data_IF_013435673160
#
_entry.id   IF_013435673160
#
_cell.length_a   1.000
_cell.length_b   1.000
_cell.length_c   1.000
_cell.angle_alpha   90.00
_cell.angle_beta   90.00
_cell.angle_gamma   90.00
#
_symmetry.space_group_name_H-M   'P 1'
#
loop_
_entity.id
_entity.type
_entity.pdbx_description
1 polymer ?
#
# COMPACT_ATOMS: atom_id res chain seq x y z
N UNK A 1 -11.43 19.59 -11.00
CA UNK A 1 -11.72 19.01 -9.46
C UNK A 1 -10.48 17.98 -9.84
N UNK A 2 -9.69 18.46 -8.39
CA UNK A 2 -8.35 17.56 -7.94
C UNK A 2 -8.98 16.84 -6.79
N UNK A 3 -9.12 15.25 -6.97
CA UNK A 3 -9.67 14.43 -6.15
C UNK A 3 -8.95 14.73 -4.77
N UNK A 4 -9.68 15.16 -3.37
CA UNK A 4 -9.28 15.60 -2.24
C UNK A 4 -8.18 14.38 -2.02
N UNK A 5 -7.12 14.10 -1.89
CA UNK A 5 -5.86 13.19 -1.03
C UNK A 5 -6.36 12.98 0.02
N UNK A 6 -7.12 11.44 -0.09
CA UNK A 6 -7.37 10.94 1.19
C UNK A 6 -5.68 10.64 2.02
N UNK A 7 -5.40 11.58 2.80
CA UNK A 7 -4.34 11.44 3.63
C UNK A 7 -4.16 10.08 4.59
N UNK A 8 -3.38 8.74 3.93
CA UNK A 8 -3.28 7.64 5.05
C UNK A 8 -2.13 8.68 6.52
N UNK A 9 -3.07 8.29 7.73
CA UNK A 9 -1.89 8.87 8.55
C UNK A 9 -1.13 7.89 8.79
N UNK A 10 0.50 7.70 9.72
CA UNK A 10 1.19 6.79 10.35
C UNK A 10 0.98 5.82 10.30
N UNK A 11 -0.25 5.08 11.45
CA UNK A 11 -0.66 3.93 11.80
C UNK A 11 -1.26 3.06 10.51
N UNK A 12 -2.42 3.85 9.32
CA UNK A 12 -2.65 2.91 8.36
C UNK A 12 -1.60 2.70 7.61
N UNK A 13 -0.74 3.64 7.09
CA UNK A 13 0.91 2.90 6.50
C UNK A 13 1.15 2.62 6.81
N UNK A 14 1.52 2.01 8.51
CA UNK A 14 2.63 0.99 8.78
C UNK A 14 1.75 -0.54 8.35
N UNK A 15 0.42 -0.25 9.15
CA UNK A 15 -0.72 -1.77 8.94
C UNK A 15 -0.50 -1.94 7.69
N UNK A 16 -0.36 -1.41 6.38
CA UNK A 16 -0.51 -1.45 4.98
C UNK A 16 0.86 -2.03 4.15
N UNK A 17 1.98 -1.77 5.08
CA UNK A 17 2.95 -1.94 4.87
C UNK A 17 3.56 -3.03 4.02
N UNK A 18 3.24 -4.15 4.12
CA UNK A 18 3.34 -5.88 3.64
C UNK A 18 2.53 -5.61 1.77
N UNK A 19 1.22 -4.48 2.26
CA UNK A 19 0.44 -5.15 1.08
C UNK A 19 1.21 -4.08 -0.31
N UNK A 20 1.28 -2.85 -0.23
CA UNK A 20 1.81 -2.41 -0.95
C UNK A 20 2.83 -2.58 -2.01
N UNK A 21 3.99 -3.38 -1.31
CA UNK A 21 5.05 -4.13 -2.38
C UNK A 21 4.49 -4.98 -3.09
N UNK A 22 3.23 -5.87 -2.66
CA UNK A 22 2.34 -6.73 -3.48
C UNK A 22 1.78 -6.35 -4.49
N UNK A 23 0.76 -4.72 -4.50
CA UNK A 23 -0.02 -4.44 -4.98
C UNK A 23 0.56 -3.38 -5.95
N UNK A 24 1.76 -3.14 -5.69
CA UNK A 24 2.48 -1.57 -6.48
C UNK A 24 4.05 -2.23 -6.78
N UNK A 25 4.16 -3.15 -7.07
CA UNK A 25 5.24 -3.79 -7.36
C UNK A 25 5.58 -3.39 -8.38
N UNK A 26 5.48 -2.97 -9.30
CA UNK A 26 5.56 -2.19 -10.62
C UNK A 26 6.14 -0.70 -10.77
N UNK A 27 5.25 0.24 -10.20
CA UNK A 27 5.43 1.50 -10.11
C UNK A 27 6.30 1.60 -9.14
N UNK A 28 6.57 1.20 -8.19
CA UNK A 28 7.87 0.84 -7.30
C UNK A 28 8.90 0.41 -7.25
N UNK A 29 8.92 -0.04 -8.47
CA UNK A 29 10.30 -0.47 -9.36
C UNK A 29 10.76 0.03 -10.26
N UNK A 30 9.85 1.16 -10.41
CA UNK A 30 9.92 2.63 -11.43
C UNK A 30 10.46 3.59 -10.68
N UNK A 31 10.13 3.36 -9.48
CA UNK A 31 10.55 5.06 -8.96
C UNK A 31 11.62 4.90 -8.40
N UNK A 32 11.95 3.08 -7.61
CA UNK A 32 13.15 3.29 -7.30
C UNK A 32 14.50 3.03 -8.09
N UNK A 33 14.00 2.47 -9.28
CA UNK A 33 15.37 2.48 -10.75
C UNK A 33 15.52 3.73 -10.95
N UNK A 34 14.30 4.87 -11.02
CA UNK A 34 14.70 6.14 -11.35
C UNK A 34 15.03 6.91 -10.37
N UNK A 35 15.25 6.84 -9.19
CA UNK A 35 15.98 7.43 -7.96
C UNK A 35 17.54 6.68 -8.21
N UNK A 36 18.06 5.15 -8.86
CA UNK A 36 19.13 4.63 -9.26
C UNK A 36 19.39 5.47 -10.59
N UNK A 37 18.77 5.55 -11.21
CA UNK A 37 19.57 6.01 -12.72
C UNK A 37 19.37 7.94 -12.34
N UNK A 38 19.67 8.54 -11.27
CA UNK A 38 18.96 9.86 -11.60
C UNK A 38 18.24 10.93 -12.18
N UNK A 39 17.24 10.55 -12.29
CA UNK A 39 15.95 10.81 -13.69
C UNK A 39 16.14 12.41 -12.53
N UNK A 40 15.79 13.64 -13.66
CA UNK A 40 15.54 14.39 -13.25
C UNK A 40 14.28 14.80 -12.58
N UNK A 41 13.63 15.83 -11.29
CA UNK A 41 12.72 15.97 -10.54
C UNK A 41 11.15 16.14 -11.41
N UNK A 42 10.93 16.29 -12.46
CA UNK A 42 10.01 16.44 -13.22
C UNK A 42 9.46 14.45 -14.03
N UNK A 43 11.07 13.95 -14.05
CA UNK A 43 10.78 12.63 -14.76
C UNK A 43 10.31 11.79 -13.14
N UNK A 44 11.10 11.97 -12.33
CA UNK A 44 10.84 11.38 -10.73
C UNK A 44 9.69 11.74 -10.46
N UNK A 45 8.86 12.89 -10.76
CA UNK A 45 7.51 13.22 -10.37
C UNK A 45 6.36 12.54 -10.41
N UNK A 46 6.50 12.12 -12.04
CA UNK A 46 5.91 11.39 -13.13
C UNK A 46 5.72 9.57 -12.57
N UNK A 47 6.82 9.18 -12.38
CA UNK A 47 6.87 7.87 -11.56
C UNK A 47 6.09 8.05 -10.28
N UNK A 48 7.01 8.83 -9.19
CA UNK A 48 6.20 8.88 -7.63
C UNK A 48 4.45 9.02 -7.96
N UNK A 49 4.11 9.85 -9.07
CA UNK A 49 2.75 10.33 -8.82
C UNK A 49 1.91 9.06 -9.13
N UNK A 50 2.53 7.75 -10.05
CA UNK A 50 2.34 6.54 -10.68
C UNK A 50 2.03 5.26 -8.83
N UNK A 51 3.04 5.42 -8.24
CA UNK A 51 3.33 5.19 -7.58
C UNK A 51 1.90 5.22 -6.38
N UNK A 52 1.57 6.81 -5.99
CA UNK A 52 0.97 7.25 -5.25
C UNK A 52 -0.44 6.60 -5.73
N UNK A 53 -0.64 7.36 -6.80
CA UNK A 53 -2.29 6.84 -7.36
C UNK A 53 -2.56 5.12 -7.09
N UNK A 54 -1.32 4.27 -7.17
CA UNK A 54 -1.56 2.49 -6.79
C UNK A 54 -1.63 2.59 -5.32
N UNK A 55 -1.13 3.34 -4.52
CA UNK A 55 -0.91 3.14 -3.03
C UNK A 55 -2.62 3.40 -2.53
N UNK A 56 -2.98 4.67 -3.15
CA UNK A 56 -4.30 5.40 -3.07
C UNK A 56 -5.47 4.14 -3.35
N UNK A 57 -5.55 3.56 -4.56
CA UNK A 57 -5.88 2.83 -5.21
C UNK A 57 -5.99 1.28 -3.90
N UNK A 58 -5.47 1.37 -3.78
CA UNK A 58 -4.86 -0.06 -3.02
C UNK A 58 -5.91 0.33 -1.25
N UNK A 59 -5.28 1.37 -1.31
CA UNK A 59 -5.97 1.63 0.29
C UNK A 59 -7.54 2.09 0.17
N UNK A 60 -7.81 2.41 -0.91
CA UNK A 60 -9.22 2.48 -1.13
C UNK A 60 -10.35 1.13 -1.25
N UNK A 61 -9.23 0.43 -2.02
CA UNK A 61 -9.96 -1.43 -2.53
C UNK A 61 -9.52 -2.22 -1.03
N UNK A 62 -8.89 -1.87 0.21
CA UNK A 62 -9.02 -2.12 0.93
C UNK A 62 -9.70 -2.15 2.31
N UNK A 63 -9.99 -0.69 2.15
CA UNK A 63 -11.36 -0.36 2.92
C UNK A 63 -12.58 -0.48 2.32
N UNK A 64 -12.88 -1.22 1.04
CA UNK A 64 -14.29 -1.61 0.40
C UNK A 64 -13.81 -3.20 0.58
N UNK A 65 -12.93 -3.70 0.53
CA UNK A 65 -12.80 -5.19 0.54
C UNK A 65 -12.30 -6.22 1.42
N UNK A 66 -11.78 -5.36 2.15
CA UNK A 66 -10.48 -6.08 3.44
C UNK A 66 -10.69 -5.68 4.75
N UNK A 67 -11.91 -4.32 4.51
CA UNK A 67 -11.91 -3.51 5.89
C UNK A 67 -11.83 -4.26 7.48
N UNK A 68 -12.92 -5.16 7.70
CA UNK A 68 -12.24 -6.36 8.58
C UNK A 68 -10.83 -6.52 8.92
N UNK A 69 -10.28 -7.55 8.10
CA UNK A 69 -8.75 -7.69 8.04
C UNK A 69 -8.38 -6.56 8.66
N UNK A 70 -8.41 -5.45 7.55
CA UNK A 70 -7.41 -4.12 8.17
C UNK A 70 -7.61 -3.55 9.78
N UNK A 71 -8.81 -3.45 9.56
CA UNK A 71 -9.18 -2.85 11.29
C UNK A 71 -8.39 -4.28 11.83
N UNK A 72 -8.67 -5.16 11.94
CA UNK A 72 -7.76 -5.99 12.62
C UNK A 72 -6.50 -5.73 12.93
N UNK A 73 -5.79 -5.74 11.92
CA UNK A 73 -4.41 -5.73 11.44
C UNK A 73 -3.93 -4.15 12.51
N UNK A 74 -5.31 -2.97 12.27
CA UNK A 74 -4.75 -2.16 12.92
C UNK A 74 -4.82 -2.26 14.39
N UNK A 75 -5.28 -2.88 14.65
CA UNK A 75 -5.87 -2.94 16.83
C UNK A 75 -4.55 -3.84 16.96
N UNK A 76 -3.82 -4.85 16.22
CA UNK A 76 -3.09 -5.73 16.60
C UNK A 76 -1.85 -4.97 16.66
N UNK A 77 -1.57 -3.87 16.29
CA UNK A 77 -0.27 -3.31 15.64
C UNK A 77 -0.29 -1.72 16.64
N UNK A 78 -1.53 -1.41 16.96
CA UNK A 78 -1.92 -0.55 18.03
C UNK A 78 -1.40 -1.17 19.80
N UNK A 79 -1.98 -2.31 20.10
CA UNK A 79 -1.93 -2.98 20.95
C UNK A 79 -0.94 -3.23 21.47
N UNK A 80 0.24 -4.07 20.05
CA UNK A 80 1.66 -4.71 20.27
C UNK A 80 2.27 -3.37 19.57
N UNK A 81 2.98 -2.33 20.18
CA UNK A 81 3.86 -1.27 19.04
C UNK A 81 5.37 -2.27 19.43
N UNK A 82 5.72 -1.88 18.10
CA UNK A 82 6.93 -2.47 17.16
C UNK A 82 6.61 -3.80 16.87
N UNK A 83 5.79 -4.80 17.48
CA UNK A 83 5.74 -6.09 17.38
C UNK A 83 5.32 -6.64 16.66
N UNK A 84 5.62 -6.93 15.20
CA UNK A 84 5.30 -7.17 13.69
C UNK A 84 4.76 -8.24 13.86
N UNK A 85 6.04 -9.52 14.55
CA UNK A 85 5.89 -10.84 14.39
C UNK A 85 4.44 -10.59 15.27
N UNK A 86 3.62 -10.41 16.02
CA UNK A 86 2.32 -11.30 16.89
C UNK A 86 0.96 -10.69 16.02
N UNK A 87 1.58 -10.02 15.14
CA UNK A 87 0.37 -9.53 14.20
C UNK A 87 0.86 -10.33 12.67
N UNK A 88 1.85 -11.11 12.45
CA UNK A 88 2.31 -11.69 11.23
C UNK A 88 1.08 -12.42 10.75
N UNK A 89 0.39 -13.24 11.40
CA UNK A 89 -0.97 -13.93 10.97
C UNK A 89 -1.87 -12.88 10.00
N UNK A 90 -2.44 -12.02 11.14
CA UNK A 90 -3.26 -11.03 10.69
C UNK A 90 -3.10 -10.57 9.16
N UNK A 91 -1.70 -10.11 9.15
CA UNK A 91 -1.06 -9.81 7.73
C UNK A 91 -1.04 -10.60 6.70
N UNK A 92 -0.72 -12.01 7.32
CA UNK A 92 -0.71 -12.65 6.09
C UNK A 92 -2.30 -12.86 5.55
N UNK A 93 -3.36 -12.57 6.22
CA UNK A 93 -4.48 -13.16 5.82
C UNK A 93 -4.79 -11.63 4.87
N UNK A 94 -4.30 -10.39 5.16
CA UNK A 94 -4.81 -9.22 4.59
C UNK A 94 -4.03 -9.10 2.78
N UNK A 95 -2.71 -9.87 3.30
CA UNK A 95 -2.09 -10.09 1.90
C UNK A 95 -3.21 -10.74 0.95
N UNK A 96 -3.23 -12.04 1.61
CA UNK A 96 -4.60 -13.03 0.83
C UNK A 96 -5.57 -11.90 0.32
N UNK A 97 -6.66 -11.15 1.41
CA UNK A 97 -7.24 -10.78 0.86
C UNK A 97 -6.94 -9.78 -0.50
N UNK A 98 -6.35 -8.86 -0.21
CA UNK A 98 -6.08 -7.92 -1.38
C UNK A 98 -5.48 -8.53 -2.80
N UNK A 99 -4.93 -10.05 -3.04
CA UNK A 99 -4.14 -10.78 -3.83
C UNK A 99 -6.07 -11.29 -4.54
N UNK A 100 -6.90 -11.91 -3.18
CA UNK A 100 -8.15 -12.44 -4.02
C UNK A 100 -8.52 -11.75 -4.79
N UNK A 101 -9.08 -10.46 -4.32
CA UNK A 101 -9.25 -9.20 -4.59
C UNK A 101 -8.67 -8.14 -5.79
N UNK A 102 -7.81 -8.65 -6.26
CA UNK A 102 -6.82 -8.43 -7.20
C UNK A 102 -6.74 -6.56 -7.08
N UNK A 103 -6.08 -5.98 -5.84
CA UNK A 103 -6.35 -4.99 -5.57
C UNK A 103 -5.12 -3.71 -6.30
N UNK A 104 -4.76 -2.87 -6.48
CA UNK A 104 -3.47 -2.34 -7.17
C UNK A 104 -3.11 -2.56 -8.69
N UNK A 105 -1.95 -2.83 -8.59
CA UNK A 105 -1.81 -3.37 -10.30
C UNK A 105 -2.03 -4.50 -10.53
N UNK A 106 -2.44 -5.50 -9.36
CA UNK A 106 -3.15 -6.83 -9.47
C UNK A 106 -4.24 -6.81 -10.54
N UNK A 107 -5.07 -5.61 -10.53
CA UNK A 107 -6.25 -6.14 -11.53
C UNK A 107 -5.94 -5.68 -12.86
N UNK A 108 -4.64 -5.21 -13.18
CA UNK A 108 -4.05 -5.16 -14.42
C UNK A 108 -3.96 -6.51 -15.17
N UNK A 109 -3.58 -7.60 -14.26
CA UNK A 109 -3.00 -8.68 -14.65
C UNK A 109 -4.28 -9.59 -14.88
#
# INVERSE_FOLDING_TARGET
MAPSREVMNSSELNALATVFPICCNDSYKKYIEGKRQKLNLTQLTKVRDELEACVLQTFTGVNEKCDEISRDVLECLSSNQKSWEKCSHLRAQLEVCVVKNKLGELSKV
#
